data_IF_379008249243
#
_entry.id   IF_379008249243
#
_cell.length_a   1.000
_cell.length_b   1.000
_cell.length_c   1.000
_cell.angle_alpha   90.00
_cell.angle_beta   90.00
_cell.angle_gamma   90.00
#
_symmetry.space_group_name_H-M   'P 1'
#
loop_
_entity.id
_entity.type
_entity.pdbx_description
1 polymer ?
#
# COMPACT_ATOMS: atom_id res chain seq x y z
N UNK A 1 -45.49 12.95 -30.45
CA UNK A 1 -45.06 12.26 -29.40
C UNK A 1 -44.32 11.20 -30.30
N UNK A 2 -43.00 11.38 -28.80
CA UNK A 2 -42.79 10.60 -27.55
C UNK A 2 -42.23 9.35 -28.08
N UNK A 3 -41.44 9.00 -27.24
CA UNK A 3 -40.30 9.40 -26.20
C UNK A 3 -38.64 8.37 -26.58
N UNK A 4 -37.68 9.01 -25.81
CA UNK A 4 -37.05 8.78 -25.14
C UNK A 4 -36.36 7.71 -25.15
N UNK A 5 -34.82 7.78 -24.75
CA UNK A 5 -33.90 6.12 -24.43
C UNK A 5 -32.56 7.08 -24.08
N UNK A 6 -32.32 7.90 -23.53
CA UNK A 6 -30.97 8.27 -22.91
C UNK A 6 -30.50 7.05 -21.88
N UNK A 7 -29.54 7.39 -22.24
CA UNK A 7 -28.67 6.10 -21.22
C UNK A 7 -27.43 7.00 -20.90
N UNK A 8 -27.70 7.50 -20.04
CA UNK A 8 -27.33 7.89 -18.07
C UNK A 8 -25.50 7.75 -18.58
N UNK A 9 -24.42 8.89 -18.58
CA UNK A 9 -23.55 8.88 -17.84
C UNK A 9 -23.59 9.09 -16.48
N UNK A 10 -23.48 8.48 -15.52
CA UNK A 10 -23.28 8.45 -14.11
C UNK A 10 -22.03 9.06 -13.75
N UNK A 11 -22.41 10.25 -12.98
CA UNK A 11 -21.16 11.30 -12.63
C UNK A 11 -19.69 10.91 -11.87
N UNK A 12 -18.80 11.35 -12.65
CA UNK A 12 -17.50 11.26 -11.81
C UNK A 12 -17.69 12.39 -11.21
N UNK A 13 -17.40 11.97 -9.81
CA UNK A 13 -17.29 12.64 -8.80
C UNK A 13 -16.36 12.12 -7.75
N UNK A 14 -15.42 12.21 -8.25
CA UNK A 14 -13.88 12.37 -7.23
C UNK A 14 -12.95 13.43 -7.40
N UNK A 15 -13.53 14.19 -6.09
CA UNK A 15 -12.56 15.28 -5.85
C UNK A 15 -10.90 14.82 -5.76
N UNK A 16 -10.11 14.43 -6.80
CA UNK A 16 -9.11 13.89 -6.79
C UNK A 16 -8.19 15.25 -7.29
N UNK A 17 -7.26 15.78 -6.41
CA UNK A 17 -6.47 17.13 -6.77
C UNK A 17 -5.47 16.45 -7.55
N UNK A 18 -5.60 17.74 -8.59
CA UNK A 18 -5.02 18.04 -10.64
C UNK A 18 -4.03 17.62 -10.32
N UNK A 19 -3.24 16.18 -10.24
CA UNK A 19 -2.26 15.92 -10.39
C UNK A 19 -2.71 15.13 -12.47
N UNK A 20 -2.56 16.00 -13.28
CA UNK A 20 -3.30 15.85 -14.48
C UNK A 20 -3.25 13.88 -14.51
N UNK A 21 -4.68 13.16 -15.13
CA UNK A 21 -4.32 12.07 -15.01
C UNK A 21 -3.21 11.27 -15.84
N UNK A 22 -2.83 11.67 -16.70
CA UNK A 22 -1.79 11.26 -17.91
C UNK A 22 -0.54 11.06 -16.65
N UNK A 23 -0.18 12.05 -15.89
CA UNK A 23 1.52 12.29 -15.22
C UNK A 23 1.06 10.54 -14.51
N UNK A 24 0.38 10.91 -13.49
CA UNK A 24 -0.50 9.27 -12.57
C UNK A 24 -0.25 8.51 -13.55
N UNK A 25 -0.71 7.86 -14.42
CA UNK A 25 -0.51 6.58 -15.50
C UNK A 25 0.69 6.59 -15.95
N UNK A 26 1.83 7.53 -15.98
CA UNK A 26 2.87 7.27 -16.45
C UNK A 26 3.85 7.42 -15.45
N UNK A 27 3.41 7.54 -14.10
CA UNK A 27 4.27 7.21 -13.14
C UNK A 27 4.18 5.92 -12.60
N UNK A 28 3.15 5.10 -12.84
CA UNK A 28 3.03 3.54 -12.13
C UNK A 28 3.15 2.46 -13.27
N UNK A 29 3.30 3.04 -14.85
CA UNK A 29 3.72 1.87 -15.92
C UNK A 29 4.52 1.28 -16.23
N UNK A 30 5.86 1.55 -15.33
CA UNK A 30 7.06 0.70 -14.94
C UNK A 30 6.77 -0.57 -13.83
N UNK A 31 7.80 -0.74 -13.82
CA UNK A 31 8.39 -1.96 -12.12
C UNK A 31 9.07 -1.18 -11.31
N UNK A 32 9.47 0.30 -11.60
CA UNK A 32 9.97 1.29 -10.72
C UNK A 32 9.54 2.90 -10.22
N UNK A 33 8.72 2.71 -9.55
CA UNK A 33 7.93 4.00 -8.91
C UNK A 33 8.59 4.71 -8.09
N UNK A 34 8.31 5.79 -8.38
CA UNK A 34 8.92 7.11 -7.15
C UNK A 34 8.17 7.92 -7.03
N UNK A 35 7.44 8.41 -6.30
CA UNK A 35 6.74 9.18 -6.50
C UNK A 35 6.69 10.53 -4.55
N UNK A 36 6.48 11.29 -4.78
CA UNK A 36 6.30 12.20 -3.35
C UNK A 36 5.56 11.56 -2.26
N UNK A 37 5.50 11.95 -1.18
CA UNK A 37 5.13 11.35 -0.04
C UNK A 37 3.58 12.38 0.11
N UNK A 38 2.15 11.21 -0.43
CA UNK A 38 1.14 11.86 -0.55
C UNK A 38 0.56 10.45 -0.41
N UNK A 39 -0.93 10.71 0.40
CA UNK A 39 -1.50 9.57 0.32
C UNK A 39 -2.81 9.50 -0.63
N UNK A 40 -2.70 10.65 -1.23
CA UNK A 40 -3.68 10.58 -2.39
C UNK A 40 -3.15 9.91 -3.29
N UNK A 41 -2.07 9.30 -3.07
CA UNK A 41 -1.04 8.49 -4.65
C UNK A 41 -1.79 7.07 -3.67
N UNK A 42 -2.00 6.87 -3.15
CA UNK A 42 -2.28 5.27 -2.29
C UNK A 42 -3.30 4.45 -3.51
N UNK A 43 -4.16 5.00 -3.32
CA UNK A 43 -5.47 4.77 -4.34
C UNK A 43 -5.30 4.21 -5.78
N UNK A 44 -4.03 5.10 -6.62
CA UNK A 44 -4.03 5.27 -7.76
C UNK A 44 -2.73 4.00 -7.72
N UNK A 45 -1.89 3.79 -6.57
CA UNK A 45 -0.87 3.14 -6.94
C UNK A 45 -1.26 1.99 -6.56
N UNK A 46 -2.17 1.30 -5.88
CA UNK A 46 -3.24 0.02 -5.78
C UNK A 46 -3.77 -0.29 -6.90
N UNK A 47 -4.16 0.63 -7.60
CA UNK A 47 -5.05 0.12 -8.78
C UNK A 47 -4.22 -0.09 -9.81
N UNK A 48 -2.75 0.32 -10.07
CA UNK A 48 -1.83 0.24 -11.10
C UNK A 48 -1.30 -1.27 -10.49
N UNK A 49 -1.23 -1.38 -9.73
CA UNK A 49 -0.51 -2.67 -9.07
C UNK A 49 -1.52 -4.06 -9.02
N UNK A 50 -2.97 -3.65 -8.73
CA UNK A 50 -4.25 -4.52 -9.65
C UNK A 50 -4.31 -4.87 -10.83
N UNK A 51 -4.15 -3.37 -12.13
CA UNK A 51 -3.95 -3.96 -13.43
C UNK A 51 -2.74 -4.63 -13.61
N UNK A 52 -1.47 -4.59 -13.19
CA UNK A 52 -0.16 -5.18 -13.54
C UNK A 52 -0.91 -6.83 -13.17
N UNK A 53 -1.11 -7.13 -12.00
CA UNK A 53 -1.39 -8.50 -11.53
C UNK A 53 -2.86 -9.36 -12.21
N UNK A 54 -3.64 -8.42 -12.75
CA UNK A 54 -4.82 -8.89 -13.24
C UNK A 54 -4.01 -9.79 -14.78
N UNK A 55 -3.26 -8.55 -15.23
CA UNK A 55 -2.44 -8.95 -16.77
C UNK A 55 -1.74 -10.38 -16.67
N UNK A 56 -1.16 -10.86 -15.52
CA UNK A 56 -0.43 -11.84 -15.21
C UNK A 56 -1.29 -13.44 -14.62
N UNK A 57 -2.78 -12.90 -14.26
CA UNK A 57 -3.68 -13.94 -14.29
C UNK A 57 -4.19 -14.19 -12.49
N UNK A 58 -3.56 -13.15 -12.14
CA UNK A 58 -4.02 -12.94 -10.36
C UNK A 58 -5.87 -12.65 -10.50
N UNK A 59 -6.44 -13.24 -9.45
CA UNK A 59 -7.92 -13.53 -9.27
C UNK A 59 -8.12 -13.66 -7.96
N UNK A 60 -9.52 -13.89 -7.68
CA UNK A 60 -10.43 -14.19 -6.58
C UNK A 60 -9.19 -13.37 -5.26
N UNK A 61 -9.26 -13.95 -3.79
CA UNK A 61 -8.69 -13.91 -2.85
C UNK A 61 -7.28 -13.63 -2.51
N UNK A 62 -6.87 -14.26 -3.45
CA UNK A 62 -4.88 -13.60 -3.48
C UNK A 62 -4.69 -12.26 -4.16
N UNK A 63 -5.56 -11.97 -5.38
CA UNK A 63 -5.55 -10.92 -5.68
C UNK A 63 -6.01 -9.97 -5.11
N UNK A 64 -7.29 -9.57 -4.17
CA UNK A 64 -7.59 -8.60 -3.17
C UNK A 64 -6.50 -8.56 -1.93
N UNK A 65 -6.17 -9.75 -1.46
CA UNK A 65 -4.98 -9.59 -0.38
C UNK A 65 -4.14 -9.49 -1.01
N UNK A 66 -2.94 -9.48 -2.25
CA UNK A 66 -1.93 -8.47 -2.79
C UNK A 66 -2.41 -7.28 -2.27
N UNK A 67 -3.43 -6.97 -3.19
CA UNK A 67 -3.43 -5.22 -3.47
C UNK A 67 -3.85 -4.52 -2.04
N UNK A 68 -4.67 -5.63 -0.94
CA UNK A 68 -4.40 -5.10 0.56
C UNK A 68 -3.58 -4.56 1.52
N UNK A 69 -2.25 -5.73 1.53
CA UNK A 69 -1.45 -6.12 1.97
C UNK A 69 -0.09 -5.11 1.33
N UNK A 70 -0.23 -4.65 0.08
CA UNK A 70 0.47 -3.77 -0.92
C UNK A 70 0.29 -2.26 -0.52
N UNK A 71 -1.32 -2.23 0.28
CA UNK A 71 -1.52 -0.76 0.34
C UNK A 71 -0.99 -0.42 1.85
N UNK A 72 -1.86 -1.49 2.61
CA UNK A 72 -1.02 -1.72 4.04
C UNK A 72 0.51 -1.41 4.23
N UNK A 73 1.07 -2.07 3.70
CA UNK A 73 2.79 -1.56 3.41
C UNK A 73 3.20 -0.19 2.81
N UNK A 74 2.40 0.55 1.78
CA UNK A 74 2.34 1.64 1.27
C UNK A 74 1.77 3.00 2.13
N UNK A 75 1.26 2.75 3.27
CA UNK A 75 0.43 3.79 3.91
C UNK A 75 1.72 3.72 4.92
N UNK A 76 2.00 2.74 6.07
CA UNK A 76 3.19 2.33 6.84
C UNK A 76 4.20 3.79 6.07
N UNK A 77 4.54 2.96 5.02
CA UNK A 77 5.79 3.92 4.46
C UNK A 77 5.42 5.27 4.29
N UNK A 78 4.28 6.03 3.63
CA UNK A 78 4.11 7.40 3.94
C UNK A 78 3.80 7.74 5.65
N UNK A 79 2.99 7.24 6.09
CA UNK A 79 2.62 7.68 8.06
C UNK A 79 3.80 7.30 8.59
N UNK A 80 4.09 6.35 8.92
CA UNK A 80 4.89 5.81 10.23
C UNK A 80 6.47 5.93 9.48
N UNK A 81 6.84 5.75 7.89
CA UNK A 81 8.20 6.25 7.40
C UNK A 81 8.53 7.87 7.16
N UNK A 82 8.19 7.99 6.04
CA UNK A 82 8.47 9.64 5.75
C UNK A 82 7.49 10.47 6.79
N UNK A 83 6.41 10.41 7.15
CA UNK A 83 5.97 11.64 8.10
C UNK A 83 5.87 11.55 9.70
N UNK A 84 6.66 10.23 9.72
CA UNK A 84 6.86 9.86 11.44
C UNK A 84 5.30 9.87 12.50
N UNK A 85 4.18 9.65 11.62
CA UNK A 85 3.24 9.84 12.54
C UNK A 85 3.52 8.99 13.24
N UNK A 86 2.84 9.39 14.82
CA UNK A 86 2.87 8.36 15.91
C UNK A 86 1.83 7.32 15.47
N UNK A 87 2.35 6.26 16.43
CA UNK A 87 1.18 5.24 16.24
C UNK A 87 0.37 5.36 18.03
N UNK A 88 0.67 5.98 18.36
CA UNK A 88 -0.34 6.24 19.63
C UNK A 88 -1.55 7.50 19.55
N UNK A 89 -1.64 8.03 18.13
CA UNK A 89 -2.24 9.01 17.29
C UNK A 89 -3.72 8.15 16.74
N UNK A 90 -2.48 7.23 16.13
CA UNK A 90 -3.56 6.19 15.56
C UNK A 90 -4.48 4.98 16.59
N UNK A 91 -3.71 5.04 17.70
CA UNK A 91 -4.55 4.03 18.51
C UNK A 91 -6.03 5.05 18.87
N UNK A 92 -6.44 6.06 18.52
CA UNK A 92 -7.20 6.89 18.83
C UNK A 92 -8.31 7.68 17.39
N UNK A 93 -7.74 6.85 16.61
CA UNK A 93 -8.00 7.31 14.90
C UNK A 93 -7.79 6.36 14.13
N UNK A 94 -8.37 6.87 12.75
CA UNK A 94 -8.00 6.20 11.57
C UNK A 94 -6.56 7.22 10.98
N UNK A 95 -5.50 6.02 10.82
CA UNK A 95 -4.63 6.15 10.40
C UNK A 95 -4.28 6.99 9.23
N UNK A 96 -5.49 7.11 8.12
CA UNK A 96 -5.78 8.01 7.32
C UNK A 96 -5.79 9.35 7.62
N UNK A 97 -6.73 9.61 8.95
CA UNK A 97 -6.89 11.07 9.24
C UNK A 97 -5.43 11.46 9.92
N UNK A 98 -4.38 10.60 9.96
CA UNK A 98 -3.36 11.57 10.98
C UNK A 98 -2.50 11.46 9.77
N UNK A 99 -2.49 10.78 9.00
CA UNK A 99 -1.66 11.35 7.79
C UNK A 99 -1.73 12.19 7.19
N UNK A 100 -3.00 12.38 7.12
CA UNK A 100 -3.42 14.00 6.13
C UNK A 100 -3.16 15.16 6.56
N UNK A 101 -3.50 14.95 8.21
CA UNK A 101 -3.04 15.68 9.16
C UNK A 101 -1.23 16.59 9.27
N UNK A 102 -0.90 15.23 9.13
CA UNK A 102 0.78 15.14 8.98
C UNK A 102 1.64 16.09 7.82
N UNK A 103 0.65 16.03 6.53
CA UNK A 103 0.92 16.32 5.11
C UNK A 103 0.65 17.79 5.12
N UNK A 104 -0.48 18.14 5.84
CA UNK A 104 -0.22 20.07 6.40
C UNK A 104 0.47 20.27 7.22
N UNK A 105 1.13 20.01 8.19
CA UNK A 105 1.85 20.22 9.32
C UNK A 105 3.45 19.93 8.73
N UNK A 106 3.60 19.31 7.93
CA UNK A 106 5.11 19.19 7.65
C UNK A 106 5.18 18.99 6.17
N UNK A 107 5.25 20.11 5.33
CA UNK A 107 5.22 20.14 4.10
C UNK A 107 6.98 19.54 3.78
N UNK A 108 8.06 19.86 4.49
CA UNK A 108 9.45 19.36 4.05
C UNK A 108 9.39 17.93 4.36
N UNK A 109 8.58 17.15 5.18
CA UNK A 109 8.39 15.39 4.77
C UNK A 109 7.52 15.37 3.66
N UNK A 110 6.73 15.88 3.50
CA UNK A 110 6.18 15.47 1.95
C UNK A 110 6.86 15.90 0.62
N UNK A 111 7.63 16.38 0.67
CA UNK A 111 8.75 16.37 -0.21
C UNK A 111 9.67 14.92 -0.30
N UNK A 112 9.57 14.43 0.47
CA UNK A 112 10.60 13.22 0.94
C UNK A 112 9.68 11.76 -0.01
N UNK A 113 10.76 11.18 -1.10
CA UNK A 113 9.96 10.25 -1.63
C UNK A 113 9.65 8.60 -1.30
N UNK A 114 8.84 8.33 -1.98
CA UNK A 114 8.52 6.89 -1.89
C UNK A 114 8.96 6.17 -3.55
N UNK A 115 9.28 4.85 -2.85
CA UNK A 115 9.90 4.18 -3.82
C UNK A 115 9.25 2.99 -3.76
N UNK A 116 8.91 2.00 -5.19
CA UNK A 116 8.04 0.76 -5.26
C UNK A 116 8.96 0.33 -6.39
N UNK A 117 9.63 -0.90 -6.12
CA UNK A 117 10.48 -1.62 -6.93
C UNK A 117 9.64 -3.13 -7.31
N UNK A 118 9.24 -3.61 -8.31
CA UNK A 118 8.72 -4.70 -8.07
C UNK A 118 9.88 -6.01 -9.12
N UNK A 119 9.98 -6.85 -7.90
CA UNK A 119 11.39 -7.56 -8.51
C UNK A 119 10.68 -8.93 -8.95
N UNK A 120 9.50 -8.86 -8.75
CA UNK A 120 9.06 -10.30 -9.40
C UNK A 120 7.29 -9.66 -9.69
N UNK A 121 6.85 -9.87 -11.00
CA UNK A 121 5.76 -10.15 -11.22
C UNK A 121 4.92 -11.13 -12.13
N UNK A 122 4.80 -12.08 -11.81
CA UNK A 122 4.60 -13.57 -12.35
C UNK A 122 3.25 -14.25 -12.08
N UNK A 123 2.47 -15.50 -12.48
CA UNK A 123 1.42 -15.58 -12.79
C UNK A 123 1.24 -16.56 -11.02
N UNK A 124 2.68 -16.66 -10.51
CA UNK A 124 2.51 -17.45 -9.22
C UNK A 124 2.81 -16.44 -8.00
N UNK A 125 3.76 -16.04 -8.46
CA UNK A 125 4.75 -14.72 -7.33
C UNK A 125 4.40 -13.53 -7.95
N UNK A 126 4.05 -12.27 -6.53
CA UNK A 126 4.47 -10.85 -6.46
C UNK A 126 5.38 -10.59 -5.35
N UNK A 127 6.42 -10.12 -6.09
CA UNK A 127 7.65 -9.52 -4.94
C UNK A 127 8.34 -8.35 -5.81
N UNK A 128 7.81 -7.35 -4.63
CA UNK A 128 7.68 -6.55 -4.11
C UNK A 128 8.79 -5.37 -3.08
N UNK A 129 9.01 -4.59 -3.33
CA UNK A 129 10.01 -3.49 -2.24
C UNK A 129 9.80 -2.00 -2.23
N UNK A 130 9.40 -1.48 -1.23
CA UNK A 130 9.16 0.00 -0.54
C UNK A 130 10.20 0.23 0.05
N UNK A 131 10.62 1.02 -0.46
CA UNK A 131 11.78 2.30 0.28
C UNK A 131 10.89 3.43 0.71
N UNK A 132 11.31 4.09 1.77
CA UNK A 132 11.40 5.67 2.36
C UNK A 132 12.37 6.34 3.10
N UNK A 133 12.15 7.93 2.95
CA UNK A 133 13.20 8.37 3.26
C UNK A 133 13.29 8.86 4.80
N UNK A 134 11.97 8.35 6.04
CA UNK A 134 12.03 8.46 6.92
C UNK A 134 13.32 8.21 7.87
N UNK A 135 13.26 8.09 9.42
CA UNK A 135 14.14 7.71 9.89
C UNK A 135 14.88 6.20 10.32
N UNK A 136 13.20 5.61 9.69
CA UNK A 136 13.43 3.73 10.00
C UNK A 136 12.61 3.69 11.18
N UNK A 137 12.57 2.30 11.43
CA UNK A 137 12.40 1.18 12.61
C UNK A 137 13.25 0.34 13.08
N UNK A 138 13.43 0.09 14.23
CA UNK A 138 14.08 -1.36 14.31
C UNK A 138 13.25 -2.09 14.50
N UNK A 139 13.20 -3.52 13.51
CA UNK A 139 12.24 -4.16 13.03
C UNK A 139 12.74 -5.25 14.01
N UNK A 140 13.65 -5.30 14.66
CA UNK A 140 14.14 -6.61 15.87
C UNK A 140 13.40 -6.37 17.20
N UNK A 141 12.61 -4.90 17.29
CA UNK A 141 11.77 -4.34 17.97
C UNK A 141 10.46 -4.53 18.27
N UNK A 142 9.88 -5.22 17.65
CA UNK A 142 8.64 -5.61 16.47
C UNK A 142 8.54 -6.40 17.11
N UNK A 143 7.16 -6.67 18.21
CA UNK A 143 7.11 -8.30 18.65
C UNK A 143 6.47 -9.36 17.30
N UNK A 144 6.53 -10.47 17.32
CA UNK A 144 5.94 -11.86 16.76
C UNK A 144 4.23 -11.65 16.85
N UNK A 145 3.52 -10.95 16.12
CA UNK A 145 2.24 -10.72 16.48
C UNK A 145 1.41 -11.51 16.41
N UNK A 146 1.89 -12.90 15.77
CA UNK A 146 1.26 -14.41 15.76
C UNK A 146 1.46 -14.87 17.05
N UNK A 147 2.44 -14.47 18.21
CA UNK A 147 2.37 -14.73 19.38
C UNK A 147 1.03 -14.27 20.42
N UNK A 148 0.16 -15.24 20.98
CA UNK A 148 -0.55 -14.65 21.79
C UNK A 148 -0.94 -13.58 22.52
N UNK A 149 0.72 -13.54 23.43
CA UNK A 149 1.08 -12.24 24.45
C UNK A 149 1.19 -11.25 23.61
N UNK A 150 1.58 -11.39 22.24
CA UNK A 150 1.37 -9.84 21.17
C UNK A 150 0.20 -9.35 20.58
N UNK A 151 -1.05 -10.11 20.73
CA UNK A 151 -2.22 -10.18 20.12
C UNK A 151 -3.05 -8.83 19.99
N UNK A 152 -3.01 -8.28 21.33
CA UNK A 152 -3.37 -7.25 22.29
C UNK A 152 -2.21 -6.17 22.37
N UNK A 153 -1.61 -5.97 21.40
CA UNK A 153 -0.36 -5.08 21.43
C UNK A 153 -0.54 -3.88 20.22
N UNK A 154 -1.00 -2.84 20.30
CA UNK A 154 -1.12 -1.69 19.17
C UNK A 154 -0.16 -1.79 18.16
N UNK A 155 0.81 -2.01 18.99
CA UNK A 155 2.23 -1.69 17.92
C UNK A 155 2.25 -2.82 16.80
N UNK A 156 1.86 -2.69 15.47
CA UNK A 156 2.41 -3.69 14.78
C UNK A 156 1.37 -4.63 13.63
N UNK A 157 -0.51 -4.00 14.39
CA UNK A 157 -1.31 -4.71 13.24
C UNK A 157 -1.31 -4.41 11.99
N UNK A 158 -0.81 -3.28 11.39
CA UNK A 158 -0.50 -3.51 9.87
C UNK A 158 -0.08 -4.56 9.09
N UNK A 159 1.39 -4.56 9.99
CA UNK A 159 2.15 -5.38 9.40
C UNK A 159 2.48 -7.03 9.51
N UNK A 160 1.23 -7.32 10.91
CA UNK A 160 0.25 -8.71 11.05
C UNK A 160 -0.96 -8.82 10.36
N UNK A 161 -1.34 -8.06 9.62
CA UNK A 161 -2.27 -7.58 8.65
C UNK A 161 -2.04 -8.32 7.35
N UNK A 162 -0.40 -8.02 6.96
CA UNK A 162 -0.22 -8.42 5.58
C UNK A 162 0.47 -10.10 5.73
N UNK A 163 0.71 -10.46 6.89
CA UNK A 163 1.91 -11.75 6.85
C UNK A 163 0.51 -12.97 7.34
N UNK A 164 -0.53 -12.21 8.06
CA UNK A 164 -1.01 -13.57 8.76
C UNK A 164 -2.69 -13.43 7.91
N UNK A 165 -3.04 -12.46 7.38
CA UNK A 165 -4.49 -11.91 6.94
C UNK A 165 -4.36 -11.85 5.26
N UNK A 166 -3.33 -11.32 4.93
CA UNK A 166 -2.89 -11.08 3.64
C UNK A 166 -2.42 -12.59 3.09
N UNK A 167 -1.50 -13.61 3.60
CA UNK A 167 -1.17 -14.34 2.96
C UNK A 167 0.57 -14.32 2.52
N UNK A 168 1.49 -12.98 3.22
CA UNK A 168 2.01 -12.78 2.85
C UNK A 168 3.75 -13.50 3.37
N UNK A 169 4.54 -13.79 2.70
CA UNK A 169 5.93 -14.34 3.37
C UNK A 169 6.17 -13.89 4.48
N UNK A 170 6.96 -13.98 5.48
CA UNK A 170 7.64 -13.05 6.53
C UNK A 170 8.14 -11.89 5.55
N UNK A 171 8.40 -10.95 6.19
CA UNK A 171 8.08 -9.68 5.26
C UNK A 171 10.12 -9.50 5.83
N UNK A 172 10.99 -9.27 4.76
CA UNK A 172 12.64 -8.67 5.01
C UNK A 172 12.65 -7.33 5.05
N UNK A 173 13.08 -6.77 6.03
CA UNK A 173 13.52 -5.51 6.34
C UNK A 173 14.96 -5.12 5.86
N UNK A 174 15.28 -3.84 5.86
CA UNK A 174 16.54 -3.28 4.84
C UNK A 174 16.21 -2.28 5.62
N UNK A 175 18.03 -1.81 5.38
CA UNK A 175 18.35 -0.37 5.29
C UNK A 175 17.64 0.23 6.40
N UNK A 176 18.11 -0.01 7.82
CA UNK A 176 17.52 0.12 9.30
C UNK A 176 16.40 0.69 9.04
N UNK A 177 15.81 -0.67 8.55
CA UNK A 177 13.67 -0.36 8.52
C UNK A 177 13.20 0.55 7.74
N UNK A 178 13.69 1.24 6.78
CA UNK A 178 13.77 1.85 5.66
C UNK A 178 12.84 1.52 4.77
N UNK A 179 13.36 0.42 4.29
CA UNK A 179 13.03 -0.70 3.09
C UNK A 179 12.08 -1.77 3.87
N UNK A 180 10.80 -2.26 2.77
CA UNK A 180 10.33 -4.02 3.19
C UNK A 180 10.12 -4.31 2.13
N UNK A 181 10.57 -5.39 1.52
CA UNK A 181 10.41 -6.38 0.68
C UNK A 181 9.40 -7.39 1.26
N UNK A 182 8.63 -7.64 0.34
CA UNK A 182 7.43 -8.67 0.81
C UNK A 182 7.25 -9.44 -0.68
N UNK A 183 6.84 -10.64 -0.36
CA UNK A 183 6.20 -11.91 -1.02
C UNK A 183 5.35 -12.56 -0.86
N UNK A 184 4.14 -12.76 -1.71
CA UNK A 184 2.79 -13.12 -1.94
C UNK A 184 3.06 -14.53 -2.58
N UNK A 185 2.87 -15.22 -2.41
CA UNK A 185 2.57 -16.85 -3.52
C UNK A 185 1.02 -16.88 -3.85
N UNK A 186 0.62 -17.12 -5.24
CA UNK A 186 -1.00 -18.00 -4.86
C UNK A 186 -0.76 -18.81 -4.41
N UNK A 187 -2.05 -19.25 -3.48
CA UNK A 187 -2.37 -20.60 -3.09
C UNK A 187 -3.41 -21.18 -4.16
N UNK A 188 -2.75 -21.77 -4.90
CA UNK A 188 -3.31 -22.72 -5.82
C UNK A 188 -4.95 -23.10 -5.13
N UNK A 189 -6.04 -22.68 -5.41
CA UNK A 189 -6.95 -23.78 -5.23
C UNK A 189 -6.80 -24.95 -6.55
N UNK A 190 -6.24 -25.72 -5.66
CA UNK A 190 -6.68 -27.15 -6.77
C UNK A 190 -8.25 -27.29 -7.34
N UNK A 191 -8.41 -26.29 -8.30
CA UNK A 191 -9.96 -26.74 -9.15
C UNK A 191 -9.72 -28.38 -9.63
N UNK A 192 -10.30 -29.16 -9.24
CA UNK A 192 -10.85 -30.46 -9.14
C UNK A 192 -11.66 -30.58 -10.08
#
# INVERSE_FOLDING_TARGET
MSAEGSKAESPIDLNVPNLGTRSVYEMFKSDKWEFETDIELVEPAVRALREKIALVGWEGDDFKNAAEGFKELLVNAIGHGNLQVDKSIVAQGNIYQAILLAQGDYPERKKRKIKVIFNEISADTLSFTISNEGEGFDSSAVPDPTLPENASKPMGWGLLYVRVLHGFEPLKYGNNGREVTAVKRRTHEHQH
#
